data_IF_121489846184
#
_entry.id   IF_121489846184
#
_cell.length_a   1.000
_cell.length_b   1.000
_cell.length_c   1.000
_cell.angle_alpha   90.00
_cell.angle_beta   90.00
_cell.angle_gamma   90.00
#
_symmetry.space_group_name_H-M   'P 1'
#
loop_
_entity.id
_entity.type
_entity.pdbx_description
1 polymer ?
#
# COMPACT_ATOMS: atom_id res chain seq x y z
N UNK A 1 5.06 -19.70 19.11
CA UNK A 1 5.63 -18.42 18.85
C UNK A 1 6.06 -18.03 17.10
N UNK A 2 7.55 -18.29 17.28
CA UNK A 2 8.12 -17.55 16.12
C UNK A 2 7.25 -17.67 14.32
N UNK A 3 6.12 -19.00 14.47
CA UNK A 3 5.84 -18.99 13.26
C UNK A 3 4.53 -18.30 12.87
N UNK A 4 3.79 -18.36 14.14
CA UNK A 4 2.73 -17.43 13.64
C UNK A 4 3.09 -15.93 13.55
N UNK A 5 4.13 -15.47 14.06
CA UNK A 5 4.26 -14.14 13.93
C UNK A 5 5.02 -13.94 12.67
N UNK A 6 6.15 -14.84 12.36
CA UNK A 6 5.86 -14.83 10.71
C UNK A 6 4.87 -14.93 9.40
N UNK A 7 4.17 -15.60 9.30
CA UNK A 7 3.01 -15.46 8.90
C UNK A 7 2.41 -14.46 8.92
N UNK A 8 1.82 -13.75 10.24
CA UNK A 8 1.66 -12.48 10.31
C UNK A 8 1.95 -11.10 9.30
N UNK A 9 3.15 -11.92 9.50
CA UNK A 9 4.51 -10.55 8.99
C UNK A 9 4.00 -10.94 7.11
N UNK A 10 4.19 -11.95 6.69
CA UNK A 10 3.58 -12.21 5.23
C UNK A 10 2.14 -11.56 4.81
N UNK A 11 1.30 -11.86 5.54
CA UNK A 11 -0.12 -11.95 5.44
C UNK A 11 -0.41 -9.89 4.86
N UNK A 12 0.62 -9.22 6.22
CA UNK A 12 0.67 -8.32 6.28
C UNK A 12 1.71 -7.44 4.80
N UNK A 13 2.49 -7.84 4.44
CA UNK A 13 3.64 -7.52 3.29
C UNK A 13 2.39 -7.73 2.44
N UNK A 14 1.89 -8.96 2.17
CA UNK A 14 0.84 -8.77 0.95
C UNK A 14 -0.16 -8.31 0.78
N UNK A 15 -0.85 -7.73 2.23
CA UNK A 15 -1.55 -6.81 2.26
C UNK A 15 -1.67 -4.92 1.06
N UNK A 16 -0.13 -5.13 2.24
CA UNK A 16 0.50 -3.74 1.71
C UNK A 16 0.94 -3.62 0.19
N UNK A 17 1.21 -4.43 -0.48
CA UNK A 17 1.06 -4.55 -1.50
C UNK A 17 0.19 -4.65 -2.23
N UNK A 18 -0.71 -5.40 -2.16
CA UNK A 18 -2.37 -5.21 -2.64
C UNK A 18 -2.94 -3.67 -2.32
N UNK A 19 -2.78 -3.35 -1.72
CA UNK A 19 -3.22 -1.64 -0.90
C UNK A 19 -2.97 -0.99 -2.04
N UNK A 20 -1.42 -0.78 -2.15
CA UNK A 20 -0.25 0.22 -3.46
C UNK A 20 -1.10 -0.41 -4.62
N UNK A 21 -1.11 -1.33 -5.24
CA UNK A 21 -1.63 -1.94 -6.11
C UNK A 21 -3.40 -0.98 -6.54
N UNK A 22 -4.05 -1.71 -6.08
CA UNK A 22 -5.18 -1.41 -5.89
C UNK A 22 -5.59 0.50 -5.83
N UNK A 23 -4.70 1.10 -4.79
CA UNK A 23 -5.10 2.41 -5.03
C UNK A 23 -4.68 2.97 -6.23
N UNK A 24 -3.55 2.67 -6.87
CA UNK A 24 -3.40 3.11 -7.98
C UNK A 24 -4.25 3.10 -9.09
N UNK A 25 -4.58 1.77 -9.42
CA UNK A 25 -6.15 1.28 -10.14
C UNK A 25 -7.57 2.28 -9.60
N UNK A 26 -7.74 2.26 -8.45
CA UNK A 26 -8.52 3.09 -8.04
C UNK A 26 -8.38 4.96 -8.62
N UNK A 27 -7.18 5.38 -8.41
CA UNK A 27 -7.36 6.49 -9.51
C UNK A 27 -7.43 6.09 -10.41
N UNK A 28 -6.88 5.58 -11.37
CA UNK A 28 -7.29 5.46 -12.91
C UNK A 28 -8.60 5.55 -13.07
N UNK A 29 -9.39 4.49 -12.74
CA UNK A 29 -10.97 4.19 -12.15
C UNK A 29 -11.44 5.75 -11.91
N UNK A 30 -10.97 6.59 -11.02
CA UNK A 30 -11.86 7.60 -10.93
C UNK A 30 -11.65 8.34 -11.82
N UNK A 31 -10.64 8.50 -12.53
CA UNK A 31 -10.11 9.27 -13.96
C UNK A 31 -10.83 8.56 -14.83
N UNK A 32 -11.18 7.35 -14.79
CA UNK A 32 -12.56 7.08 -16.16
C UNK A 32 -13.46 7.59 -15.88
N UNK A 33 -14.25 7.18 -14.40
CA UNK A 33 -15.76 7.28 -14.62
C UNK A 33 -15.65 9.14 -14.63
N UNK A 34 -14.84 10.04 -13.89
CA UNK A 34 -15.06 11.70 -14.19
C UNK A 34 -15.12 11.92 -15.59
N UNK A 35 -14.37 11.01 -16.77
CA UNK A 35 -14.07 11.86 -17.82
C UNK A 35 -15.79 10.95 -18.98
N UNK A 36 -16.16 10.32 -17.74
CA UNK A 36 -17.76 9.54 -18.62
C UNK A 36 -18.75 10.88 -18.55
N UNK A 37 -19.87 11.30 -19.59
CA UNK A 37 -20.70 11.69 -19.51
C UNK A 37 -21.33 11.60 -18.30
N UNK A 38 -21.73 12.77 -18.10
CA UNK A 38 -23.16 12.68 -16.82
C UNK A 38 -23.82 11.70 -17.27
N UNK A 39 -24.46 11.56 -16.23
CA UNK A 39 -26.09 10.58 -15.90
C UNK A 39 -26.25 10.34 -14.69
N UNK A 40 -27.88 9.50 -14.68
CA UNK A 40 -27.75 9.79 -13.30
C UNK A 40 -27.55 9.00 -12.46
N UNK A 41 -26.41 8.15 -12.54
CA UNK A 41 -25.84 7.46 -11.42
C UNK A 41 -24.26 7.48 -11.16
N UNK A 42 -23.81 9.09 -11.82
CA UNK A 42 -22.36 9.24 -11.84
C UNK A 42 -22.03 9.60 -10.86
N UNK A 43 -22.54 9.91 -9.91
CA UNK A 43 -22.32 10.50 -8.49
C UNK A 43 -21.78 9.58 -7.99
N UNK A 44 -22.85 8.62 -7.78
CA UNK A 44 -22.81 7.10 -7.13
C UNK A 44 -21.59 6.49 -7.55
N UNK A 45 -21.37 6.69 -9.29
CA UNK A 45 -20.41 5.85 -9.10
C UNK A 45 -18.71 6.04 -8.61
N UNK A 46 -18.73 8.30 -8.86
CA UNK A 46 -17.63 8.85 -8.27
C UNK A 46 -17.24 8.38 -7.08
N UNK A 47 -18.53 8.36 -6.06
CA UNK A 47 -18.43 8.01 -4.59
C UNK A 47 -18.13 6.23 -4.34
N UNK A 48 -18.74 5.49 -4.76
CA UNK A 48 -17.73 4.26 -5.02
C UNK A 48 -16.70 3.84 -4.86
N UNK A 49 -16.05 4.72 -5.90
CA UNK A 49 -14.86 4.89 -6.21
C UNK A 49 -14.01 5.32 -5.26
N UNK A 50 -14.17 6.35 -4.77
CA UNK A 50 -13.75 7.43 -3.57
C UNK A 50 -13.53 6.32 -2.01
N UNK A 51 -15.16 5.77 -2.42
CA UNK A 51 -15.19 4.74 -0.76
C UNK A 51 -14.38 3.59 -0.72
N UNK A 52 -13.98 3.31 -2.22
CA UNK A 52 -12.87 2.00 -2.01
C UNK A 52 -11.68 2.35 -2.39
N UNK A 53 -11.15 3.63 -2.86
CA UNK A 53 -9.90 4.15 -2.59
C UNK A 53 -9.53 4.16 -1.33
N UNK A 54 -10.42 4.94 -0.28
CA UNK A 54 -9.95 4.68 1.15
C UNK A 54 -10.01 4.18 1.93
N UNK A 55 -10.40 2.80 1.57
CA UNK A 55 -10.63 1.45 2.05
C UNK A 55 -9.04 0.92 2.08
N UNK A 56 -8.90 0.62 0.63
CA UNK A 56 -8.13 0.15 0.22
C UNK A 56 -6.58 1.04 1.03
N UNK A 57 -6.38 2.40 1.25
CA UNK A 57 -5.69 2.84 1.68
C UNK A 57 -5.01 2.76 2.99
N UNK A 58 -6.43 3.19 3.79
CA UNK A 58 -6.64 2.44 5.23
C UNK A 58 -6.01 0.89 5.41
N UNK A 59 -6.16 -0.21 4.57
CA UNK A 59 -6.14 -1.52 4.81
C UNK A 59 -4.17 -1.55 4.54
N UNK A 60 -3.68 -0.60 3.75
CA UNK A 60 -2.50 -0.94 3.83
C UNK A 60 -1.65 -0.45 4.98
N UNK A 61 -2.23 0.76 5.73
CA UNK A 61 -1.76 1.58 6.39
C UNK A 61 -2.04 1.15 8.15
N UNK A 62 -2.78 0.10 7.85
CA UNK A 62 -3.07 -0.40 9.66
C UNK A 62 -2.11 -1.93 9.42
N UNK A 63 -2.02 -2.53 7.75
CA UNK A 63 -1.20 -3.73 7.99
C UNK A 63 0.55 -3.30 7.83
N UNK A 64 0.81 -2.13 7.90
CA UNK A 64 2.20 -1.76 8.49
C UNK A 64 2.76 -2.33 9.95
N UNK A 65 1.88 -1.65 11.32
CA UNK A 65 2.08 -2.01 12.44
C UNK A 65 2.43 -3.91 12.25
N UNK A 66 1.35 -4.74 11.58
CA UNK A 66 1.48 -6.25 11.74
C UNK A 66 2.55 -6.78 10.65
N UNK A 67 2.89 -5.83 9.71
CA UNK A 67 4.12 -5.91 9.45
C UNK A 67 5.67 -5.91 9.71
N UNK A 68 5.59 -4.81 11.26
CA UNK A 68 6.91 -4.33 11.81
C UNK A 68 7.05 -3.17 11.50
N UNK A 69 6.49 -2.17 10.98
CA UNK A 69 7.10 -1.00 10.67
C UNK A 69 7.29 -0.34 12.12
N UNK A 70 8.34 0.41 11.98
CA UNK A 70 8.22 1.74 13.43
C UNK A 70 7.58 3.01 13.58
N UNK A 71 7.05 3.40 14.53
CA UNK A 71 6.14 4.39 14.99
C UNK A 71 6.13 5.48 14.21
N UNK A 72 7.45 6.52 13.75
CA UNK A 72 8.01 7.10 13.36
C UNK A 72 6.93 6.85 11.42
N UNK A 73 7.59 5.90 10.83
CA UNK A 73 6.82 5.35 9.84
C UNK A 73 5.00 4.60 9.55
N UNK A 74 4.98 4.54 10.79
CA UNK A 74 2.83 4.07 11.10
C UNK A 74 2.40 5.62 10.98
N UNK A 75 2.79 6.67 11.68
CA UNK A 75 2.67 8.28 11.94
C UNK A 75 2.99 9.08 10.68
N UNK A 76 4.06 8.51 9.73
CA UNK A 76 3.95 9.35 8.44
C UNK A 76 3.23 8.75 7.78
N UNK A 77 2.79 7.26 7.48
CA UNK A 77 1.99 6.63 6.81
C UNK A 77 0.45 7.23 7.23
N UNK A 78 -0.30 7.41 8.44
CA UNK A 78 -1.22 7.87 8.34
C UNK A 78 -1.64 9.35 7.88
N UNK A 79 -0.10 9.97 8.95
CA UNK A 79 -0.88 11.69 8.02
C UNK A 79 -0.72 11.62 6.69
N UNK A 80 -0.39 10.61 6.25
CA UNK A 80 -0.77 10.91 4.06
C UNK A 80 -2.02 10.10 3.82
N UNK A 81 -2.29 8.95 4.48
CA UNK A 81 -3.73 8.30 4.47
C UNK A 81 -4.72 9.55 4.79
N UNK A 82 -4.47 10.52 5.95
CA UNK A 82 -5.68 11.76 5.71
C UNK A 82 -5.84 12.70 5.16
N UNK A 83 -4.39 12.98 4.45
CA UNK A 83 -4.77 13.81 3.19
C UNK A 83 -5.11 12.97 2.63
N UNK A 84 -4.91 12.05 1.77
CA UNK A 84 -5.71 11.60 0.68
C UNK A 84 -6.97 11.06 1.04
N UNK A 85 -7.62 11.31 2.40
CA UNK A 85 -9.04 10.74 2.80
C UNK A 85 -9.76 12.50 2.10
N UNK A 86 -8.80 13.18 3.14
CA UNK A 86 -9.45 14.77 2.78
C UNK A 86 -9.65 15.30 1.43
N UNK A 87 -8.89 15.00 0.40
CA UNK A 87 -8.90 15.06 -1.24
C UNK A 87 -9.89 14.20 -1.33
N UNK A 88 -10.34 13.03 -1.01
CA UNK A 88 -11.34 12.07 -1.55
C UNK A 88 -12.85 12.50 -0.91
N UNK A 89 -12.52 13.24 0.36
CA UNK A 89 -14.07 13.61 0.85
C UNK A 89 -14.34 15.15 -0.20
N UNK A 90 -13.76 15.73 -1.02
CA UNK A 90 -13.74 16.83 -1.49
C UNK A 90 -14.47 16.33 -2.82
N UNK A 91 -13.84 15.58 -3.68
CA UNK A 91 -14.29 14.69 -4.65
C UNK A 91 -15.57 13.99 -4.00
N UNK A 92 -15.53 13.76 -3.34
CA UNK A 92 -17.15 13.03 -2.86
C UNK A 92 -18.17 14.13 -2.78
N UNK A 93 -17.98 15.33 -1.75
CA UNK A 93 -18.67 16.07 -1.44
C UNK A 93 -19.12 17.00 -2.91
N UNK A 94 -18.36 17.17 -4.20
CA UNK A 94 -18.70 18.04 -5.46
C UNK A 94 -19.63 17.03 -6.04
N UNK A 95 -19.78 15.96 -6.05
CA UNK A 95 -20.75 15.09 -6.41
C UNK A 95 -22.66 15.46 -6.27
N UNK A 96 -22.32 16.13 -4.92
CA UNK A 96 -23.41 17.05 -4.29
C UNK A 96 -23.97 18.14 -4.67
N UNK A 97 -23.11 18.93 -5.75
CA UNK A 97 -23.57 20.16 -6.20
C UNK A 97 -24.85 20.45 -6.76
N UNK A 98 -25.17 20.93 -6.87
CA UNK A 98 -26.85 21.31 -7.57
C UNK A 98 -26.98 21.19 -8.71
N UNK A 99 -25.91 21.44 -9.81
CA UNK A 99 -25.73 21.67 -11.37
C UNK A 99 -25.03 20.11 -12.10
N UNK A 100 -25.16 19.57 -12.47
CA UNK A 100 -24.48 18.75 -13.02
C UNK A 100 -23.04 19.19 -13.72
N UNK A 101 -23.53 20.38 -14.20
CA UNK A 101 -22.35 21.30 -14.70
C UNK A 101 -21.11 21.09 -13.76
N UNK A 102 -21.55 22.08 -12.39
CA UNK A 102 -20.74 22.16 -11.24
C UNK A 102 -20.13 20.64 -10.77
N UNK A 103 -21.03 19.68 -10.74
CA UNK A 103 -20.56 18.91 -10.02
C UNK A 103 -18.98 18.14 -10.99
N UNK A 104 -19.48 18.01 -12.19
CA UNK A 104 -18.59 17.55 -13.14
C UNK A 104 -16.85 18.54 -13.13
N UNK A 105 -17.69 19.78 -13.35
CA UNK A 105 -15.96 20.36 -12.75
C UNK A 105 -15.36 20.40 -11.73
N UNK A 106 -16.23 20.38 -10.84
CA UNK A 106 -15.69 20.03 -8.85
C UNK A 106 -14.89 19.12 -8.94
N UNK A 107 -15.30 18.07 -9.74
CA UNK A 107 -15.03 16.98 -9.04
C UNK A 107 -13.81 16.76 -10.16
N UNK A 108 -13.54 17.31 -11.72
CA UNK A 108 -12.36 17.46 -12.17
C UNK A 108 -11.79 17.83 -11.64
N UNK A 109 -11.75 19.09 -11.64
CA UNK A 109 -10.51 20.25 -10.62
C UNK A 109 -9.94 19.48 -9.21
N UNK A 110 -10.36 18.91 -8.52
CA UNK A 110 -10.18 17.74 -7.22
C UNK A 110 -9.46 16.49 -7.31
N UNK A 111 -9.62 16.13 -8.36
CA UNK A 111 -8.76 14.54 -8.63
C UNK A 111 -7.17 15.08 -8.65
N UNK A 112 -6.66 15.96 -9.16
CA UNK A 112 -5.29 15.63 -9.09
C UNK A 112 -4.36 15.78 -7.84
N UNK A 113 -5.22 16.59 -7.05
CA UNK A 113 -4.75 16.41 -5.85
C UNK A 113 -5.21 14.70 -4.84
N UNK A 114 -5.90 14.01 -5.05
CA UNK A 114 -6.31 13.06 -4.93
C UNK A 114 -5.32 11.84 -5.24
N UNK A 115 -4.48 11.80 -6.23
CA UNK A 115 -3.98 11.61 -7.04
C UNK A 115 -2.70 11.70 -6.40
N UNK A 116 -2.28 12.93 -6.68
CA UNK A 116 -1.07 13.35 -5.61
C UNK A 116 -0.92 12.47 -4.50
N UNK A 117 -1.69 12.59 -3.15
CA UNK A 117 -1.85 12.42 -2.28
C UNK A 117 -1.80 10.63 -2.18
N UNK A 118 -2.71 10.18 -3.29
CA UNK A 118 -2.29 8.74 -3.71
C UNK A 118 -1.12 7.86 -4.16
N UNK A 119 -0.22 8.41 -4.58
CA UNK A 119 0.70 8.16 -5.62
C UNK A 119 1.72 8.51 -4.59
N UNK A 120 1.71 9.37 -3.71
CA UNK A 120 2.63 9.66 -2.56
C UNK A 120 2.76 8.12 -1.25
N UNK A 121 1.54 8.19 -1.11
CA UNK A 121 1.75 6.86 0.04
C UNK A 121 1.69 5.62 -0.71
N UNK A 122 0.96 5.22 -1.81
CA UNK A 122 1.25 3.79 -2.40
C UNK A 122 3.12 3.43 -2.66
N UNK A 123 3.59 4.85 -3.22
CA UNK A 123 4.96 4.36 -3.29
C UNK A 123 5.77 4.32 -1.90
N UNK A 124 4.95 4.96 -0.74
CA UNK A 124 5.57 4.92 0.85
C UNK A 124 5.66 3.45 1.04
N UNK A 125 4.30 3.19 0.79
CA UNK A 125 3.59 1.41 1.06
C UNK A 125 5.04 0.24 0.35
N UNK A 126 5.04 1.01 -1.23
CA UNK A 126 5.71 0.01 -2.10
C UNK A 126 7.30 -0.04 -1.32
N UNK A 127 7.92 1.46 -1.26
CA UNK A 127 9.43 1.18 -0.53
C UNK A 127 9.31 0.33 0.61
N UNK A 128 8.45 0.39 1.49
CA UNK A 128 8.58 -0.07 2.60
C UNK A 128 8.24 -1.71 2.31
N UNK A 129 7.47 -2.08 1.72
CA UNK A 129 7.40 -3.42 1.31
C UNK A 129 9.10 -3.90 0.73
N UNK A 130 9.42 -3.16 -0.01
CA UNK A 130 10.80 -3.32 -0.89
C UNK A 130 11.89 -3.49 0.30
N UNK A 131 11.97 -2.82 1.27
CA UNK A 131 12.76 -2.67 2.20
C UNK A 131 12.61 -3.80 3.18
N UNK A 132 11.52 -4.12 3.36
CA UNK A 132 11.35 -5.40 4.66
C UNK A 132 12.25 -6.43 4.00
N UNK A 133 11.51 -7.03 2.29
CA UNK A 133 12.19 -8.30 1.89
C UNK A 133 13.43 -8.00 1.34
N UNK A 134 14.19 -6.66 1.12
CA UNK A 134 15.69 -6.85 1.57
C UNK A 134 16.49 -7.26 2.58
N UNK A 135 15.84 -7.13 3.84
CA UNK A 135 16.26 -7.69 4.92
C UNK A 135 15.93 -8.71 5.21
N UNK A 136 14.77 -9.13 4.87
CA UNK A 136 14.69 -10.74 4.82
C UNK A 136 15.67 -11.51 4.20
N UNK A 137 15.63 -11.12 2.59
CA UNK A 137 16.59 -12.15 2.14
C UNK A 137 18.35 -11.55 2.60
N UNK A 138 18.68 -10.42 3.24
CA UNK A 138 19.94 -10.41 3.47
C UNK A 138 20.05 -11.12 5.27
N UNK A 139 19.00 -11.41 5.99
CA UNK A 139 18.90 -12.27 7.30
C UNK A 139 19.35 -13.54 6.69
N UNK A 140 18.53 -13.99 5.51
CA UNK A 140 18.92 -15.53 5.34
C UNK A 140 19.91 -15.75 4.78
N UNK A 141 20.40 -15.17 3.82
CA UNK A 141 22.02 -15.34 3.39
C UNK A 141 23.61 -15.20 4.76
N UNK A 142 22.99 -14.34 5.81
CA UNK A 142 23.84 -14.09 6.88
C UNK A 142 23.71 -15.53 7.70
N UNK A 143 22.89 -15.85 7.58
CA UNK A 143 22.03 -17.29 7.91
C UNK A 143 22.96 -18.78 7.53
N UNK A 144 22.49 -18.44 6.09
CA UNK A 144 23.26 -19.66 5.31
C UNK A 144 24.87 -19.51 5.66
N UNK A 145 25.26 -17.97 5.63
CA UNK A 145 27.08 -18.43 5.45
C UNK A 145 27.42 -18.93 6.95
N UNK A 146 26.64 -18.52 7.67
CA UNK A 146 27.44 -18.35 9.57
C UNK A 146 27.07 -20.38 9.41
N UNK A 147 25.86 -21.17 9.09
CA UNK A 147 25.55 -22.08 8.79
C UNK A 147 26.65 -23.18 8.05
N UNK A 148 27.42 -22.47 6.98
CA UNK A 148 28.25 -23.37 6.26
C UNK A 148 29.95 -22.98 7.22
N UNK A 149 30.15 -22.38 8.19
CA UNK A 149 31.39 -22.46 9.00
C UNK A 149 31.23 -23.16 9.87
N UNK A 150 30.36 -23.65 10.39
CA UNK A 150 30.37 -25.05 11.36
C UNK A 150 30.03 -26.73 10.77
N UNK A 151 30.63 -27.03 9.46
CA UNK A 151 30.73 -28.07 8.40
C UNK A 151 31.87 -28.35 9.28
N UNK A 152 32.00 -29.04 9.79
CA UNK A 152 33.75 -30.02 10.23
C UNK A 152 34.15 -30.64 9.12
N UNK A 153 35.43 -29.81 8.68
CA UNK A 153 36.66 -30.68 7.87
C UNK A 153 36.38 -31.72 8.19
N UNK A 154 35.74 -33.01 7.13
CA UNK A 154 36.47 -34.52 7.75
C UNK A 154 37.94 -34.84 7.50
N UNK A 155 38.68 -34.41 8.37
CA UNK A 155 39.99 -35.04 8.26
C UNK A 155 40.32 -36.41 7.52
N UNK A 156 40.71 -36.46 6.60
CA UNK A 156 40.99 -37.96 5.92
C UNK A 156 41.89 -38.85 7.24
N UNK A 157 40.67 -39.35 7.93
CA UNK A 157 41.68 -40.80 8.81
C UNK A 157 43.04 -41.38 8.30
N UNK A 158 44.01 -40.75 8.67
CA UNK A 158 45.43 -41.48 8.52
C UNK A 158 45.48 -42.82 9.89
N UNK A 159 44.51 -43.70 9.42
CA UNK A 159 44.84 -44.90 10.35
C UNK A 159 44.94 -46.24 8.89
N UNK A 160 45.71 -46.97 8.17
CA UNK A 160 46.08 -47.51 7.54
C UNK A 160 47.66 -47.28 6.64
N UNK A 161 48.65 -48.14 7.55
CA UNK A 161 50.02 -48.55 7.64
C UNK A 161 50.23 -49.19 8.64
#
# INVERSE_FOLDING_TARGET
>A
MEFLTKQLQRAALAAIDRSSNEMQKGVSTLESVASMKHHAKWGDNICWVVDRLKGQAKDGVESLGLAGAMNEQQSYATNQLSKLTNACTVVKDATCLPTPSAQVSSVLSNIPPVKVACLELSGDLESFAHALRDMQRQREQDRARLKHIDKPQDKPSLRGL
#
